data_IF_743945262923
#
_entry.id   IF_743945262923
#
_cell.length_a   1.000
_cell.length_b   1.000
_cell.length_c   1.000
_cell.angle_alpha   90.00
_cell.angle_beta   90.00
_cell.angle_gamma   90.00
#
_symmetry.space_group_name_H-M   'P 1'
#
loop_
_entity.id
_entity.type
_entity.pdbx_description
1 polymer ?
#
# COMPACT_ATOMS: atom_id res chain seq x y z
N UNK A 1 -4.08 -27.31 -6.17
CA UNK A 1 -3.43 -26.45 -4.91
C UNK A 1 -4.16 -25.07 -5.60
N UNK A 2 -4.40 -24.13 -4.86
CA UNK A 2 -4.88 -23.35 -4.64
C UNK A 2 -3.76 -21.96 -4.64
N UNK A 3 -3.77 -20.69 -5.76
CA UNK A 3 -2.86 -19.52 -5.90
C UNK A 3 -3.78 -18.80 -4.49
N UNK A 4 -2.58 -18.07 -3.63
CA UNK A 4 -2.88 -16.94 -3.26
C UNK A 4 -2.24 -15.57 -3.43
N UNK A 5 -2.79 -14.41 -3.69
CA UNK A 5 -2.17 -13.43 -4.73
C UNK A 5 -1.96 -12.10 -3.17
N UNK A 6 -0.88 -11.61 -3.62
CA UNK A 6 -0.38 -10.32 -2.46
C UNK A 6 0.11 -9.30 -2.80
N UNK A 7 -0.70 -8.08 -2.25
CA UNK A 7 -0.69 -6.82 -2.95
C UNK A 7 0.11 -6.25 -1.35
N UNK A 8 1.45 -5.00 -1.90
CA UNK A 8 1.78 -4.86 -0.83
C UNK A 8 2.22 -3.25 -1.13
N UNK A 9 2.55 -2.52 -0.91
CA UNK A 9 2.97 -0.82 -0.12
C UNK A 9 4.55 -1.09 0.80
N UNK A 10 5.68 -0.80 -0.25
CA UNK A 10 6.73 -0.71 0.42
C UNK A 10 7.78 0.54 0.05
N UNK A 11 8.19 1.24 0.92
CA UNK A 11 9.53 2.28 0.64
C UNK A 11 10.42 2.13 -0.20
N UNK A 12 11.48 2.34 -0.38
CA UNK A 12 12.83 2.16 -1.32
C UNK A 12 13.63 1.97 -0.21
N UNK A 13 13.42 1.98 1.32
CA UNK A 13 14.44 1.53 2.16
C UNK A 13 13.89 -0.24 2.77
N UNK A 14 12.69 -0.59 2.34
CA UNK A 14 11.90 -1.81 2.68
C UNK A 14 11.00 -1.68 3.99
N UNK A 15 10.59 -0.53 4.19
CA UNK A 15 9.01 -0.39 5.18
C UNK A 15 8.13 -0.91 4.65
N UNK A 16 7.12 -1.98 4.88
CA UNK A 16 5.86 -1.75 4.59
C UNK A 16 4.85 -1.15 5.50
N UNK A 17 4.55 -0.83 4.78
CA UNK A 17 3.28 0.12 5.70
C UNK A 17 1.93 0.40 5.15
N UNK A 18 0.95 0.23 5.74
CA UNK A 18 -0.67 0.66 5.06
C UNK A 18 -0.48 2.17 4.18
N UNK A 19 -1.34 1.85 3.09
CA UNK A 19 -1.46 3.50 2.46
C UNK A 19 -2.24 4.26 3.15
N UNK A 20 -3.08 4.09 3.69
CA UNK A 20 -4.34 5.58 3.78
C UNK A 20 -4.47 5.99 5.15
N UNK A 21 -4.13 5.29 6.10
CA UNK A 21 -4.79 5.98 7.53
C UNK A 21 -3.96 7.27 8.12
N UNK A 22 -4.38 8.18 8.44
CA UNK A 22 -3.52 9.37 9.00
C UNK A 22 -3.28 8.32 10.34
N UNK A 23 -3.76 7.55 10.74
CA UNK A 23 -3.03 6.79 12.09
C UNK A 23 -2.25 5.78 11.97
N UNK A 24 -1.79 5.67 11.09
CA UNK A 24 -0.76 4.66 10.62
C UNK A 24 0.32 4.21 11.63
N UNK A 25 0.54 3.25 11.98
CA UNK A 25 1.78 2.78 13.32
C UNK A 25 3.03 3.48 12.63
N UNK A 26 3.73 4.34 13.64
CA UNK A 26 4.41 5.16 13.63
C UNK A 26 6.18 3.99 14.02
N UNK A 27 6.17 2.88 14.61
CA UNK A 27 7.19 2.16 14.94
C UNK A 27 7.88 2.45 13.38
N UNK A 28 9.18 2.00 14.29
CA UNK A 28 10.45 2.10 12.90
C UNK A 28 10.47 3.54 12.34
N UNK A 29 9.98 4.15 12.80
CA UNK A 29 10.15 5.49 12.08
C UNK A 29 9.70 6.14 10.72
N UNK A 30 8.83 5.89 10.43
CA UNK A 30 7.83 5.72 9.30
C UNK A 30 6.72 6.90 9.99
N UNK A 31 6.61 7.57 9.43
CA UNK A 31 5.82 9.22 10.09
C UNK A 31 4.89 9.87 9.15
N UNK A 32 4.51 8.96 8.07
CA UNK A 32 3.77 9.54 6.70
C UNK A 32 2.29 9.12 7.21
N UNK A 33 1.75 8.75 7.87
CA UNK A 33 0.23 7.89 8.00
C UNK A 33 -0.51 8.90 6.87
N UNK A 34 -0.90 7.76 5.39
CA UNK A 34 -1.96 8.03 4.71
C UNK A 34 -1.22 8.73 4.03
N UNK A 35 -0.01 8.81 3.41
CA UNK A 35 0.83 9.03 2.16
C UNK A 35 0.83 8.53 0.88
N UNK A 36 -0.19 7.73 0.65
CA UNK A 36 -1.05 7.50 -0.89
C UNK A 36 -1.72 8.33 -1.11
N UNK A 37 -3.02 8.93 -0.59
CA UNK A 37 -3.91 10.13 -0.77
C UNK A 37 -3.68 11.23 -1.21
N UNK A 38 -2.38 11.61 -1.12
CA UNK A 38 -2.19 13.06 -2.38
C UNK A 38 -1.55 11.94 -4.04
N UNK A 39 -0.76 10.83 -3.96
CA UNK A 39 -1.10 10.37 -5.17
C UNK A 39 -1.90 9.20 -5.67
N UNK A 40 -2.87 8.97 -4.70
CA UNK A 40 -4.12 7.96 -5.28
C UNK A 40 -4.64 8.13 -6.92
N UNK A 41 -4.30 7.53 -7.96
CA UNK A 41 -5.33 8.10 -9.09
C UNK A 41 -6.36 6.86 -9.38
N UNK A 42 -6.72 7.19 -10.58
CA UNK A 42 -7.44 6.08 -11.21
C UNK A 42 -7.08 4.88 -11.78
N UNK A 43 -5.94 4.86 -12.04
CA UNK A 43 -4.49 3.42 -12.27
C UNK A 43 -4.86 2.51 -11.00
N UNK A 44 -4.29 3.41 -9.96
CA UNK A 44 -3.86 3.22 -8.39
C UNK A 44 -5.56 2.35 -8.53
N UNK A 45 -6.46 3.25 -8.18
CA UNK A 45 -7.90 2.19 -7.94
C UNK A 45 -7.89 1.28 -8.88
N UNK A 46 -7.69 0.96 -10.22
CA UNK A 46 -8.16 0.04 -10.75
C UNK A 46 -6.62 -1.55 -10.40
N UNK A 47 -5.78 -0.76 -10.04
CA UNK A 47 -4.97 -1.78 -9.90
C UNK A 47 -5.18 -2.66 -8.46
N UNK A 48 -5.56 -1.87 -7.57
CA UNK A 48 -6.17 -2.22 -5.83
C UNK A 48 -7.53 -3.39 -6.18
N UNK A 49 -8.13 -2.77 -6.90
CA UNK A 49 -9.79 -3.51 -6.87
C UNK A 49 -9.34 -5.05 -7.61
N UNK A 50 -8.17 -4.86 -8.93
CA UNK A 50 -7.98 -6.25 -9.41
C UNK A 50 -8.51 -7.22 -8.93
N UNK A 51 -8.89 -8.25 -9.18
CA UNK A 51 -8.76 -9.39 -9.35
C UNK A 51 -7.66 -10.05 -9.97
N UNK A 52 -7.02 -9.36 -11.26
CA UNK A 52 -5.93 -10.15 -11.67
C UNK A 52 -4.65 -8.94 -11.20
N UNK A 53 -4.06 -9.60 -10.22
CA UNK A 53 -2.68 -9.16 -9.82
C UNK A 53 -1.72 -10.31 -10.22
N UNK A 54 -1.07 -9.73 -11.08
CA UNK A 54 0.36 -10.09 -11.95
C UNK A 54 0.51 -11.82 -11.02
#
# INVERSE_FOLDING_TARGET
MRQIKIQTFMSLDGVMQAPGGPEEDTTGGFTLGGWSQPYWDEMMGEVVVSREVV
#
